data_IF_269331267399
#
_entry.id   IF_269331267399
#
_cell.length_a   1.000
_cell.length_b   1.000
_cell.length_c   1.000
_cell.angle_alpha   90.00
_cell.angle_beta   90.00
_cell.angle_gamma   90.00
#
_symmetry.space_group_name_H-M   'P 1'
#
loop_
_entity.id
_entity.type
_entity.pdbx_description
1 polymer ?
#
# COMPACT_ATOMS: atom_id res chain seq x y z
N UNK A 1 14.30 -14.44 -14.76
CA UNK A 1 14.20 -15.82 -13.63
C UNK A 1 13.28 -16.46 -14.08
N UNK A 2 13.78 -18.40 -13.72
CA UNK A 2 12.77 -19.05 -13.64
C UNK A 2 11.91 -19.18 -12.22
N UNK A 3 10.47 -19.63 -12.07
CA UNK A 3 9.76 -19.88 -10.96
C UNK A 3 10.41 -20.69 -9.88
N UNK A 4 11.36 -21.47 -10.33
CA UNK A 4 12.73 -22.36 -9.49
C UNK A 4 13.84 -21.76 -8.65
N UNK A 5 14.43 -20.79 -9.97
CA UNK A 5 15.42 -19.72 -9.43
C UNK A 5 14.89 -18.58 -8.27
N UNK A 6 13.43 -18.69 -8.51
CA UNK A 6 12.84 -17.52 -7.60
C UNK A 6 12.89 -18.01 -6.25
N UNK A 7 12.10 -19.56 -6.28
CA UNK A 7 12.23 -20.06 -5.57
C UNK A 7 13.24 -20.53 -4.49
N UNK A 8 13.87 -20.99 -4.97
CA UNK A 8 15.71 -21.08 -4.46
C UNK A 8 16.17 -20.27 -3.87
N UNK A 9 16.32 -18.90 -4.63
CA UNK A 9 16.72 -17.51 -3.69
C UNK A 9 16.07 -16.92 -2.63
N UNK A 10 14.52 -17.08 -2.47
CA UNK A 10 13.67 -17.06 -0.98
C UNK A 10 14.26 -17.53 -0.40
N UNK A 11 14.04 -19.34 -0.49
CA UNK A 11 14.69 -20.22 0.33
C UNK A 11 15.84 -19.87 1.23
N UNK A 12 16.95 -19.30 0.51
CA UNK A 12 18.10 -19.27 0.84
C UNK A 12 18.11 -17.77 1.75
N UNK A 13 17.28 -17.01 1.30
CA UNK A 13 17.48 -15.48 1.87
C UNK A 13 16.63 -15.87 3.55
N UNK A 14 15.43 -16.89 3.28
CA UNK A 14 15.01 -16.55 4.92
C UNK A 14 15.57 -17.88 5.63
N UNK A 15 16.74 -18.26 5.44
CA UNK A 15 17.81 -19.07 6.35
C UNK A 15 17.89 -20.36 5.56
N UNK A 16 16.80 -21.14 4.91
CA UNK A 16 17.14 -22.00 4.12
C UNK A 16 16.33 -23.19 4.62
N UNK A 17 16.13 -24.16 4.07
CA UNK A 17 15.11 -25.28 4.15
C UNK A 17 15.30 -25.49 5.93
N UNK A 18 16.32 -25.68 6.71
CA UNK A 18 16.09 -25.76 7.86
C UNK A 18 14.88 -24.96 8.99
N UNK A 19 15.21 -23.73 8.50
CA UNK A 19 14.63 -22.20 9.15
C UNK A 19 12.98 -22.57 8.23
N UNK A 20 12.57 -22.80 7.18
CA UNK A 20 11.22 -22.90 6.83
C UNK A 20 10.04 -24.26 7.83
N UNK A 21 9.29 -23.88 8.76
CA UNK A 21 8.90 -25.41 9.38
C UNK A 21 7.08 -25.20 8.86
N UNK A 22 6.59 -24.68 8.14
CA UNK A 22 5.27 -24.14 7.05
C UNK A 22 5.36 -23.22 6.05
N UNK A 23 4.72 -23.59 5.18
CA UNK A 23 4.52 -22.39 3.82
C UNK A 23 2.95 -23.00 3.34
N UNK A 24 2.69 -21.61 2.98
CA UNK A 24 1.16 -21.96 2.29
C UNK A 24 0.77 -20.95 1.26
N UNK A 25 -0.30 -21.15 0.21
CA UNK A 25 -0.05 -20.25 -1.10
C UNK A 25 -1.48 -19.21 -0.22
N UNK A 26 -1.83 -18.07 -0.78
CA UNK A 26 -2.38 -17.13 -0.86
C UNK A 26 -2.85 -16.83 -2.46
N UNK A 27 -3.16 -15.68 -3.00
CA UNK A 27 -3.92 -15.49 -4.41
C UNK A 27 -2.90 -14.68 -4.85
N UNK A 28 -1.92 -14.03 -3.55
CA UNK A 28 -0.97 -12.77 -4.12
C UNK A 28 0.17 -13.36 -3.36
N UNK A 29 0.23 -14.34 -2.46
CA UNK A 29 1.73 -13.98 -1.31
C UNK A 29 1.78 -15.81 -1.25
N UNK A 30 2.68 -15.86 -1.13
CA UNK A 30 3.94 -16.78 -0.53
C UNK A 30 3.97 -16.70 1.00
N UNK A 31 3.54 -17.43 2.02
CA UNK A 31 3.17 -17.51 3.25
C UNK A 31 3.84 -18.40 3.82
N UNK A 32 5.22 -17.80 4.71
CA UNK A 32 5.98 -18.99 5.72
C UNK A 32 6.25 -18.59 6.86
N UNK A 33 5.97 -19.89 7.58
CA UNK A 33 6.16 -19.92 9.13
C UNK A 33 7.95 -20.09 9.24
N UNK A 34 8.81 -19.48 10.07
CA UNK A 34 10.12 -19.48 9.87
C UNK A 34 10.41 -20.10 11.62
N UNK A 35 11.49 -20.41 11.79
CA UNK A 35 11.97 -21.16 13.21
C UNK A 35 12.65 -20.05 13.85
N UNK A 36 13.67 -19.21 13.19
CA UNK A 36 14.44 -18.26 13.48
C UNK A 36 13.93 -16.98 12.46
N UNK A 37 13.59 -15.75 12.82
CA UNK A 37 13.06 -14.31 12.03
C UNK A 37 14.77 -13.97 12.28
N UNK A 38 16.01 -13.73 12.94
CA UNK A 38 16.89 -13.38 12.60
C UNK A 38 17.62 -13.73 11.55
N UNK A 39 17.47 -14.97 10.88
CA UNK A 39 18.06 -15.63 9.96
C UNK A 39 17.57 -14.86 8.65
N UNK A 40 16.63 -13.78 8.29
CA UNK A 40 16.01 -13.54 7.48
C UNK A 40 16.24 -12.38 6.88
N UNK A 41 16.92 -12.26 5.69
CA UNK A 41 17.18 -11.06 5.19
C UNK A 41 16.00 -10.73 4.38
N UNK A 42 15.13 -9.59 4.95
CA UNK A 42 14.47 -9.09 4.58
C UNK A 42 14.55 -7.88 3.23
N UNK A 43 16.08 -7.34 3.39
CA UNK A 43 16.32 -6.66 2.32
C UNK A 43 16.48 -7.24 1.11
N UNK A 44 17.68 -8.00 0.79
CA UNK A 44 17.57 -8.67 0.24
C UNK A 44 16.37 -9.49 -0.98
N UNK A 45 15.35 -10.07 -0.20
CA UNK A 45 13.94 -10.53 -0.01
C UNK A 45 13.44 -9.51 -1.23
N UNK A 46 13.31 -8.46 -0.92
CA UNK A 46 12.27 -7.51 -1.75
C UNK A 46 13.74 -7.17 -3.09
N UNK A 47 14.74 -7.40 -3.34
CA UNK A 47 15.54 -7.38 -4.46
C UNK A 47 15.36 -8.34 -5.50
N UNK A 48 14.66 -9.26 -4.76
CA UNK A 48 14.26 -10.58 -5.52
C UNK A 48 13.65 -10.53 -7.13
N UNK A 49 13.86 -10.60 -8.34
CA UNK A 49 13.11 -10.81 -9.19
C UNK A 49 12.08 -11.44 -9.28
N UNK A 50 10.74 -10.72 -9.61
CA UNK A 50 9.01 -11.27 -8.85
C UNK A 50 8.56 -11.07 -7.65
N UNK A 51 9.46 -10.58 -6.63
CA UNK A 51 9.38 -10.52 -4.88
C UNK A 51 8.61 -8.74 -5.26
N UNK A 52 7.47 -8.47 -5.06
CA UNK A 52 6.85 -7.13 -5.03
C UNK A 52 6.61 -6.57 -3.79
N UNK A 53 7.24 -7.24 -2.47
CA UNK A 53 6.92 -6.91 -1.24
C UNK A 53 6.99 -8.10 0.16
N UNK A 54 7.52 -7.83 0.88
CA UNK A 54 7.34 -8.88 2.28
C UNK A 54 6.55 -8.16 2.90
N UNK A 55 5.85 -9.34 4.19
CA UNK A 55 4.92 -9.07 5.17
C UNK A 55 5.58 -10.05 6.24
N UNK A 56 5.85 -9.09 7.26
CA UNK A 56 5.99 -9.67 8.47
C UNK A 56 4.57 -10.41 9.51
N UNK A 57 4.72 -11.20 9.98
CA UNK A 57 3.17 -11.83 10.58
C UNK A 57 3.62 -12.34 11.91
N UNK A 58 3.21 -11.68 13.12
CA UNK A 58 3.50 -12.10 15.04
C UNK A 58 4.90 -12.57 14.73
N UNK A 59 5.50 -13.29 15.45
CA UNK A 59 7.30 -13.24 15.57
C UNK A 59 7.57 -14.24 14.72
N UNK A 60 7.14 -15.41 14.10
CA UNK A 60 7.43 -16.35 13.52
C UNK A 60 6.94 -16.24 12.27
N UNK A 61 5.94 -15.60 11.32
CA UNK A 61 5.06 -15.50 10.33
C UNK A 61 6.25 -14.64 9.07
N UNK A 62 6.19 -15.14 7.79
CA UNK A 62 6.53 -14.08 6.96
C UNK A 62 5.73 -14.28 5.80
N UNK A 63 5.36 -13.19 4.62
CA UNK A 63 4.44 -13.70 3.38
C UNK A 63 5.45 -12.91 2.46
N UNK A 64 5.68 -13.49 1.42
CA UNK A 64 6.79 -12.70 0.21
C UNK A 64 5.72 -12.95 -0.83
N UNK A 65 5.33 -11.27 -1.17
CA UNK A 65 4.17 -11.28 -2.25
C UNK A 65 5.10 -11.12 -3.86
N UNK A 66 4.41 -12.01 -4.48
CA UNK A 66 4.61 -12.13 -6.14
C UNK A 66 3.81 -11.37 -6.79
N UNK A 67 2.70 -11.32 -5.93
CA UNK A 67 1.15 -10.86 -7.02
C UNK A 67 0.71 -12.02 -8.18
N UNK A 68 -0.63 -12.00 -8.18
CA UNK A 68 -1.58 -12.94 -8.56
C UNK A 68 -1.03 -14.13 -9.36
N UNK A 69 -0.55 -13.84 -10.38
CA UNK A 69 -0.42 -13.83 -11.89
C UNK A 69 1.10 -15.46 -11.62
N UNK A 70 2.02 -14.98 -10.58
CA UNK A 70 3.18 -15.82 -10.27
C UNK A 70 3.41 -16.61 -9.38
N UNK A 71 2.69 -16.05 -8.39
CA UNK A 71 2.80 -16.86 -6.81
C UNK A 71 2.56 -18.21 -7.02
N UNK A 72 1.55 -18.91 -7.58
CA UNK A 72 1.41 -20.15 -8.03
C UNK A 72 2.54 -21.29 -7.76
N UNK A 73 3.34 -20.47 -9.02
CA UNK A 73 4.46 -21.22 -10.09
C UNK A 73 5.64 -21.40 -8.85
N UNK A 74 5.75 -20.47 -8.00
CA UNK A 74 6.82 -20.08 -7.00
C UNK A 74 6.77 -20.99 -5.91
N UNK A 75 5.41 -20.98 -5.34
CA UNK A 75 5.03 -21.80 -4.34
C UNK A 75 5.17 -23.29 -4.89
N UNK A 76 4.71 -24.04 -5.92
CA UNK A 76 5.03 -25.23 -6.04
C UNK A 76 6.49 -25.67 -6.16
N UNK A 77 7.25 -24.75 -6.87
CA UNK A 77 8.61 -25.16 -6.71
C UNK A 77 9.09 -24.79 -5.06
N UNK A 78 8.86 -24.09 -4.47
CA UNK A 78 9.07 -23.79 -3.11
C UNK A 78 8.45 -25.13 -2.31
N UNK A 79 7.19 -25.22 -2.31
CA UNK A 79 7.25 -27.10 -1.90
C UNK A 79 7.91 -28.01 -1.75
N UNK A 80 8.54 -28.10 -3.49
CA UNK A 80 9.72 -29.33 -3.91
C UNK A 80 10.59 -28.80 -3.30
N UNK A 81 11.06 -27.73 -3.25
CA UNK A 81 12.70 -27.80 -2.69
C UNK A 81 12.76 -28.04 -0.99
N UNK A 82 11.62 -27.31 -0.29
CA UNK A 82 11.62 -27.41 0.95
C UNK A 82 10.92 -28.88 1.77
N UNK A 83 10.08 -29.62 1.12
CA UNK A 83 9.95 -31.06 0.71
C UNK A 83 8.76 -31.01 1.71
N UNK A 84 8.26 -29.95 2.21
CA UNK A 84 7.35 -29.52 3.05
C UNK A 84 5.88 -29.57 1.95
N UNK A 85 4.58 -30.09 2.80
CA UNK A 85 3.30 -30.45 1.82
C UNK A 85 2.96 -29.28 1.02
N UNK A 86 2.76 -28.82 -0.24
CA UNK A 86 1.75 -27.92 -1.06
C UNK A 86 0.47 -27.72 0.12
N UNK A 87 0.38 -27.18 0.98
CA UNK A 87 -1.07 -26.83 1.87
C UNK A 87 -1.79 -25.98 1.20
N UNK A 88 -2.83 -25.55 0.97
CA UNK A 88 -3.48 -23.98 0.76
C UNK A 88 -4.59 -23.89 1.95
N UNK A 89 -4.51 -25.07 3.06
CA UNK A 89 -5.15 -24.55 4.47
C UNK A 89 -4.05 -23.75 5.01
N UNK A 90 -4.61 -22.38 5.68
CA UNK A 90 -3.84 -21.62 6.70
C UNK A 90 -3.59 -22.16 7.91
N UNK A 91 -1.71 -22.59 8.45
CA UNK A 91 -1.21 -23.20 9.81
C UNK A 91 -1.69 -22.45 10.66
N UNK A 92 -1.70 -21.13 10.24
CA UNK A 92 -2.35 -19.90 11.32
C UNK A 92 -3.58 -20.34 11.47
N UNK A 93 -3.98 -21.38 12.38
CA UNK A 93 -5.40 -21.78 13.16
C UNK A 93 -5.88 -20.31 14.57
N UNK A 94 -4.83 -19.95 15.15
CA UNK A 94 -5.06 -19.49 16.32
C UNK A 94 -3.66 -18.16 16.16
N UNK A 95 -3.26 -17.30 15.44
CA UNK A 95 -3.00 -16.28 15.39
C UNK A 95 -3.44 -14.80 14.35
N UNK A 96 -4.93 -15.14 15.09
CA UNK A 96 -5.81 -14.03 14.45
C UNK A 96 -5.68 -12.59 15.06
N UNK A 97 -4.36 -12.05 15.38
CA UNK A 97 -4.58 -10.37 16.16
C UNK A 97 -2.51 -10.32 16.21
N UNK A 98 -2.04 -10.27 14.57
CA UNK A 98 -0.85 -9.48 14.38
C UNK A 98 -0.11 -9.93 13.42
N UNK A 99 -0.96 -9.87 11.76
CA UNK A 99 -0.47 -9.46 10.89
C UNK A 99 0.22 -8.40 10.95
N UNK A 100 1.88 -8.08 10.48
CA UNK A 100 2.38 -6.39 10.24
C UNK A 100 1.81 -7.28 9.02
N UNK A 101 2.21 -5.76 7.75
CA UNK A 101 1.70 -5.53 6.21
C UNK A 101 2.13 -5.30 5.45
N UNK A 102 1.79 -5.38 4.32
CA UNK A 102 2.65 -5.62 3.16
C UNK A 102 3.33 -3.91 3.39
N UNK A 103 4.77 -4.12 3.46
CA UNK A 103 5.92 -3.21 3.48
C UNK A 103 6.86 -3.15 2.19
N UNK A 104 6.68 -2.00 1.53
CA UNK A 104 8.05 -2.31 0.05
C UNK A 104 8.65 -1.32 0.22
N UNK A 105 10.12 -0.89 0.44
CA UNK A 105 11.01 -0.26 0.22
C UNK A 105 11.52 -0.45 -0.83
N UNK A 106 11.40 0.85 -1.62
CA UNK A 106 12.84 0.98 -2.91
C UNK A 106 14.08 2.27 -2.47
N UNK A 107 15.22 1.54 -2.33
CA UNK A 107 16.46 2.01 -2.26
C UNK A 107 16.57 2.22 -3.62
N UNK A 108 16.83 3.80 -4.07
CA UNK A 108 17.14 3.78 -5.93
C UNK A 108 18.83 2.69 -6.08
N UNK A 109 18.50 2.27 -6.85
CA UNK A 109 19.78 1.59 -7.52
C UNK A 109 20.22 2.87 -8.69
N UNK A 110 21.70 2.93 -8.69
CA UNK A 110 22.05 4.09 -10.15
C UNK A 110 21.08 2.78 -11.39
N UNK A 111 20.69 3.87 -12.25
CA UNK A 111 20.15 2.52 -13.35
C UNK A 111 21.21 3.44 -14.56
N UNK A 112 22.22 2.00 -14.97
CA UNK A 112 23.02 2.08 -16.17
C UNK A 112 21.85 2.12 -17.48
N UNK A 113 22.46 2.90 -18.32
CA UNK A 113 21.63 3.59 -19.47
C UNK A 113 21.18 2.28 -20.30
N UNK A 114 19.92 2.29 -21.05
CA UNK A 114 19.95 1.62 -22.69
C UNK A 114 18.34 2.32 -22.71
N UNK A 115 18.55 2.38 -24.34
CA UNK A 115 18.48 3.13 -25.43
C UNK A 115 16.42 3.32 -25.52
N UNK A 116 15.75 4.66 -25.77
CA UNK A 116 14.10 4.20 -26.26
C UNK A 116 13.91 3.04 -27.19
N UNK A 117 12.96 2.91 -27.29
CA UNK A 117 12.39 1.75 -28.41
C UNK A 117 11.24 2.48 -28.62
N UNK A 118 10.84 2.99 -29.90
CA UNK A 118 9.36 3.58 -30.36
C UNK A 118 8.09 2.92 -30.78
N UNK A 119 6.96 3.34 -29.97
CA UNK A 119 5.79 2.79 -30.16
C UNK A 119 4.91 3.06 -31.53
N UNK A 120 3.72 2.02 -31.95
CA UNK A 120 3.58 2.42 -33.37
C UNK A 120 2.10 3.36 -32.93
N UNK A 121 1.67 3.89 -33.93
CA UNK A 121 0.39 4.84 -33.57
C UNK A 121 -1.03 3.42 -33.66
N UNK A 122 -2.44 3.87 -32.76
CA UNK A 122 -3.22 3.35 -33.03
C UNK A 122 -4.52 4.09 -33.53
N UNK A 123 -5.03 3.32 -34.35
CA UNK A 123 -6.89 3.95 -35.30
C UNK A 123 -7.56 4.01 -33.95
N UNK A 124 -8.60 4.88 -34.41
CA UNK A 124 -9.53 5.35 -33.46
C UNK A 124 -10.74 4.37 -33.97
N UNK A 125 -11.75 4.03 -32.95
CA UNK A 125 -12.57 3.29 -32.98
C UNK A 125 -13.78 4.06 -32.64
N UNK A 126 -15.22 4.17 -33.47
CA UNK A 126 -16.13 4.93 -33.40
C UNK A 126 -17.29 5.11 -32.34
N UNK A 127 -17.69 6.45 -31.82
CA UNK A 127 -18.80 6.35 -30.68
C UNK A 127 -20.20 6.20 -31.46
N UNK A 128 -21.02 5.46 -30.51
CA UNK A 128 -22.61 5.92 -31.05
C UNK A 128 -23.42 5.05 -30.01
N UNK A 129 -24.20 4.72 -29.39
CA UNK A 129 -25.64 5.32 -29.82
C UNK A 129 -26.22 5.87 -28.61
N UNK A 130 -27.58 6.38 -29.01
CA UNK A 130 -28.62 7.48 -28.45
C UNK A 130 -29.46 7.18 -27.38
N UNK A 131 -29.77 8.11 -26.58
CA UNK A 131 -30.92 8.27 -25.45
C UNK A 131 -31.87 7.44 -25.88
N UNK A 132 -32.96 7.15 -24.56
CA UNK A 132 -34.07 7.12 -24.28
C UNK A 132 -34.70 7.91 -23.28
N UNK A 133 -35.10 9.14 -23.01
CA UNK A 133 -36.01 9.78 -21.85
C UNK A 133 -37.52 9.38 -21.74
N UNK A 134 -37.74 8.86 -20.20
CA UNK A 134 -38.43 8.10 -19.97
C UNK A 134 -38.74 8.46 -18.33
N UNK A 135 -39.84 9.36 -17.95
CA UNK A 135 -40.36 9.95 -17.12
C UNK A 135 -40.05 10.13 -15.34
N UNK A 136 -41.03 10.78 -15.08
CA UNK A 136 -40.54 11.37 -13.50
C UNK A 136 -42.10 11.00 -12.63
N UNK A 137 -41.55 10.03 -12.20
CA UNK A 137 -42.00 10.05 -10.63
C UNK A 137 -41.77 10.42 -9.39
N UNK A 138 -42.82 10.92 -8.36
CA UNK A 138 -42.55 11.95 -7.03
C UNK A 138 -41.60 11.27 -6.12
N UNK A 139 -41.04 12.36 -5.53
CA UNK A 139 -40.40 12.22 -4.32
C UNK A 139 -40.97 11.90 -3.06
N UNK A 140 -41.07 11.39 -1.98
CA UNK A 140 -41.03 11.83 -0.59
C UNK A 140 -40.31 12.55 -0.22
N UNK A 141 -40.43 13.70 0.26
CA UNK A 141 -39.67 14.52 1.67
C UNK A 141 -39.45 14.01 2.68
N UNK A 142 -38.33 13.75 3.22
CA UNK A 142 -37.69 13.28 4.90
C UNK A 142 -37.22 14.54 5.23
N UNK A 143 -37.66 15.47 5.94
CA UNK A 143 -36.96 16.69 6.90
C UNK A 143 -36.65 16.07 8.28
N UNK A 144 -35.47 15.87 8.91
CA UNK A 144 -35.28 15.34 9.53
C UNK A 144 -34.45 16.30 10.78
N UNK A 145 -34.74 17.42 11.36
CA UNK A 145 -33.77 18.74 12.00
C UNK A 145 -33.14 18.38 13.20
N UNK A 146 -31.30 17.67 13.47
CA UNK A 146 -31.44 18.21 15.00
C UNK A 146 -29.50 17.51 14.34
N UNK A 147 -28.64 18.59 14.39
CA UNK A 147 -27.50 18.80 14.26
C UNK A 147 -26.80 19.76 14.50
N UNK A 148 -27.25 20.43 16.00
CA UNK A 148 -26.42 21.06 16.71
C UNK A 148 -24.92 21.25 16.67
N UNK A 149 -24.49 21.76 16.16
CA UNK A 149 -23.00 22.73 15.97
C UNK A 149 -22.66 22.43 17.39
N UNK A 150 -21.85 21.49 17.76
CA UNK A 150 -20.06 21.58 18.68
C UNK A 150 -19.36 22.00 18.39
N UNK A 151 -18.89 23.35 18.27
CA UNK A 151 -17.50 23.73 18.16
C UNK A 151 -16.40 22.83 18.42
N UNK A 152 -15.16 22.75 18.08
CA UNK A 152 -13.84 22.94 17.98
C UNK A 152 -13.52 23.41 20.20
N UNK A 153 -13.27 22.42 20.76
CA UNK A 153 -12.58 21.74 21.94
C UNK A 153 -11.79 20.59 22.02
N UNK A 154 -10.33 20.48 22.00
CA UNK A 154 -10.06 19.16 21.44
C UNK A 154 -8.30 19.10 20.63
N UNK A 155 -7.94 20.02 20.48
CA UNK A 155 -6.60 20.32 19.99
C UNK A 155 -5.69 20.00 21.10
N UNK A 156 -6.15 21.06 22.21
CA UNK A 156 -5.30 21.68 23.66
C UNK A 156 -5.33 20.11 24.17
N UNK A 157 -6.15 19.19 24.13
CA UNK A 157 -6.01 17.36 24.54
C UNK A 157 -5.24 16.43 24.40
N UNK A 158 -4.99 16.53 22.82
CA UNK A 158 -4.19 15.63 21.65
C UNK A 158 -2.77 16.40 22.02
N UNK A 159 -2.50 17.40 22.34
CA UNK A 159 -1.00 17.93 22.41
C UNK A 159 -0.31 17.21 24.02
N UNK A 160 -1.61 17.39 24.69
CA UNK A 160 -1.08 17.00 26.34
C UNK A 160 -0.51 15.48 26.54
N UNK A 161 -1.25 14.83 25.14
CA UNK A 161 -1.45 12.98 24.98
C UNK A 161 -0.04 12.99 24.25
N UNK A 162 0.26 13.69 23.28
CA UNK A 162 1.61 13.51 23.05
C UNK A 162 2.76 13.80 23.65
N UNK A 163 2.81 14.49 24.35
CA UNK A 163 3.83 15.57 25.65
C UNK A 163 4.19 14.42 26.28
N UNK A 164 3.42 12.92 26.68
CA UNK A 164 3.53 11.82 27.51
C UNK A 164 4.10 10.79 26.72
N UNK A 165 4.62 11.16 25.30
CA UNK A 165 5.16 9.85 24.36
C UNK A 165 6.52 9.97 24.66
N UNK A 166 7.41 10.64 25.32
CA UNK A 166 9.13 11.25 25.42
C UNK A 166 9.39 9.77 25.96
N UNK A 167 9.10 8.86 26.49
CA UNK A 167 9.42 7.76 26.72
C UNK A 167 8.86 6.53 26.68
N UNK A 168 8.45 6.60 24.86
CA UNK A 168 8.29 5.44 23.86
C UNK A 168 9.58 4.33 23.63
N UNK A 169 9.43 3.54 23.93
CA UNK A 169 10.59 2.42 23.99
C UNK A 169 11.42 2.06 22.76
N UNK A 170 12.43 2.78 23.02
CA UNK A 170 12.98 2.66 21.09
C UNK A 170 12.89 1.83 20.14
N UNK A 171 12.48 1.83 19.23
CA UNK A 171 12.42 0.62 18.06
C UNK A 171 14.01 -0.29 17.74
N UNK A 172 13.90 -0.49 19.08
CA UNK A 172 15.38 -1.85 18.53
C UNK A 172 14.67 -2.76 17.68
N UNK A 173 14.66 -2.62 16.74
CA UNK A 173 14.52 -3.93 15.69
C UNK A 173 13.98 -3.54 14.08
N UNK A 174 15.00 -1.78 13.69
CA UNK A 174 15.03 -1.87 12.69
C UNK A 174 16.06 -1.36 12.24
N UNK A 175 17.23 -2.54 12.00
CA UNK A 175 18.52 -2.42 11.65
C UNK A 175 18.57 -2.27 10.01
N UNK A 176 18.62 -0.77 9.53
CA UNK A 176 19.40 -1.17 7.82
C UNK A 176 18.54 -0.23 6.97
N UNK A 177 18.72 1.15 7.76
CA UNK A 177 18.98 2.35 6.67
C UNK A 177 20.19 3.10 7.13
N UNK A 178 20.94 2.91 6.76
CA UNK A 178 22.34 3.56 6.63
C UNK A 178 21.79 4.93 6.07
N UNK A 179 22.12 6.16 7.36
CA UNK A 179 21.54 7.44 6.89
C UNK A 179 21.93 8.09 5.25
N UNK A 180 20.79 8.23 4.14
CA UNK A 180 21.06 8.67 3.40
C UNK A 180 20.14 10.07 3.67
N UNK A 181 20.87 11.04 4.20
CA UNK A 181 19.92 12.56 4.32
C UNK A 181 19.27 12.55 3.31
N UNK A 182 18.11 12.93 3.49
CA UNK A 182 16.73 13.11 2.90
C UNK A 182 15.12 12.82 2.86
N UNK A 183 14.41 13.50 1.78
CA UNK A 183 13.22 13.37 2.73
C UNK A 183 12.45 11.88 2.15
N UNK A 184 11.42 11.46 3.25
CA UNK A 184 11.16 10.09 3.24
C UNK A 184 9.31 10.20 2.85
N UNK A 185 9.40 9.38 1.77
CA UNK A 185 7.84 9.33 1.23
C UNK A 185 7.27 7.82 1.99
N UNK A 186 5.86 7.88 2.93
CA UNK A 186 5.35 6.60 2.79
C UNK A 186 4.01 6.69 1.84
N UNK A 187 3.34 5.90 0.80
CA UNK A 187 2.51 5.04 -0.17
C UNK A 187 1.60 4.50 0.86
N UNK A 188 0.36 4.57 1.47
CA UNK A 188 -0.53 3.38 1.78
C UNK A 188 -1.80 3.25 0.80
N UNK A 189 -1.80 1.70 0.77
CA UNK A 189 -3.35 1.20 -0.09
C UNK A 189 -4.03 0.25 0.86
N UNK A 190 -5.33 0.85 1.07
CA UNK A 190 -6.13 0.48 1.71
C UNK A 190 -6.71 -1.14 1.23
N UNK A 191 -7.77 -1.36 1.29
CA UNK A 191 -7.98 -3.12 0.83
C UNK A 191 -8.72 -2.99 -0.82
N UNK A 192 -8.38 -3.67 -1.19
CA UNK A 192 -8.34 -4.82 -2.56
C UNK A 192 -7.71 -4.20 -3.26
N UNK A 193 -6.55 -2.77 -3.04
CA UNK A 193 -5.80 -1.85 -4.01
C UNK A 193 -4.68 -3.29 -4.66
N UNK A 194 -4.54 -4.12 -3.83
CA UNK A 194 -3.50 -5.41 -4.13
C UNK A 194 -3.80 -6.30 -5.36
N UNK A 195 -5.20 -5.89 -6.14
CA UNK A 195 -6.67 -6.60 -6.72
C UNK A 195 -5.74 -5.85 -8.30
N UNK A 196 -5.78 -5.23 -8.37
CA UNK A 196 -5.31 -3.81 -9.64
C UNK A 196 -4.43 -4.90 -10.95
N UNK A 197 -4.95 -4.34 -11.72
CA UNK A 197 -5.15 -5.57 -13.05
C UNK A 197 -5.93 -6.89 -13.02
N UNK A 198 -6.06 -7.24 -11.80
CA UNK A 198 -7.23 -8.23 -12.06
C UNK A 198 -8.37 -8.03 -12.08
N UNK A 199 -9.22 -7.44 -11.55
CA UNK A 199 -10.56 -7.08 -11.06
C UNK A 199 -11.01 -5.59 -11.87
N UNK A 200 -11.94 -5.81 -12.80
CA UNK A 200 -12.91 -4.88 -13.81
C UNK A 200 -12.27 -3.68 -14.49
N UNK A 201 -11.20 -4.55 -15.56
CA UNK A 201 -9.99 -3.89 -16.25
C UNK A 201 -10.41 -2.34 -16.94
N UNK A 202 -11.75 -2.21 -17.28
CA UNK A 202 -12.51 -1.08 -18.16
C UNK A 202 -12.74 0.25 -17.13
N UNK A 203 -12.59 -0.54 -15.49
CA UNK A 203 -12.71 1.17 -14.72
C UNK A 203 -11.58 1.20 -14.06
N UNK A 204 -10.53 0.24 -13.76
CA UNK A 204 -9.65 0.76 -13.41
C UNK A 204 -8.38 0.60 -13.99
N UNK A 205 -8.21 0.62 -15.40
CA UNK A 205 -7.11 0.52 -16.65
C UNK A 205 -6.74 -1.45 -16.56
N UNK A 206 -5.41 -1.02 -17.24
CA UNK A 206 -4.68 -2.73 -17.12
C UNK A 206 -3.87 -2.66 -16.36
N UNK A 207 -2.92 -1.12 -15.52
CA UNK A 207 -1.83 -1.31 -15.15
C UNK A 207 -2.56 -1.98 -13.80
N UNK A 208 -1.23 -2.78 -13.76
CA UNK A 208 -1.68 -3.91 -12.16
C UNK A 208 -0.77 -3.17 -10.89
N UNK A 209 -1.14 -4.04 -9.97
CA UNK A 209 0.04 -3.53 -8.74
C UNK A 209 1.05 -3.26 -8.46
N UNK A 210 2.04 -4.25 -9.68
CA UNK A 210 3.29 -3.66 -9.50
C UNK A 210 3.69 -2.66 -10.42
N UNK A 211 2.66 -2.21 -11.31
CA UNK A 211 2.64 -0.86 -12.33
C UNK A 211 2.83 0.30 -11.36
N UNK A 212 1.72 0.03 -10.24
CA UNK A 212 1.42 1.31 -9.47
C UNK A 212 2.43 1.59 -8.60
N UNK A 213 3.65 0.01 -7.84
CA UNK A 213 4.31 0.56 -7.01
C UNK A 213 5.91 1.19 -7.78
N UNK A 214 5.95 0.41 -9.20
CA UNK A 214 7.55 1.51 -9.78
C UNK A 214 6.63 2.79 -10.44
N UNK A 215 5.54 3.13 -10.11
CA UNK A 215 4.77 4.78 -10.71
C UNK A 215 5.26 5.68 -9.19
N UNK A 216 5.20 5.00 -8.14
CA UNK A 216 5.33 5.72 -6.84
C UNK A 216 6.43 5.75 -6.70
N UNK A 217 7.58 4.70 -6.98
CA UNK A 217 9.27 5.02 -6.86
C UNK A 217 8.99 6.38 -7.93
N UNK A 218 9.27 5.68 -8.79
CA UNK A 218 9.82 6.71 -10.32
C UNK A 218 9.14 8.22 -9.56
N UNK A 219 8.18 8.58 -9.38
CA UNK A 219 7.28 9.86 -9.23
C UNK A 219 8.08 10.22 -7.80
N UNK A 220 8.09 9.52 -6.81
CA UNK A 220 9.03 10.24 -5.55
C UNK A 220 10.55 10.40 -6.23
N UNK A 221 11.27 9.22 -6.55
CA UNK A 221 12.46 10.16 -7.30
C UNK A 221 12.39 11.54 -7.82
N UNK A 222 11.72 11.76 -9.13
CA UNK A 222 11.49 12.97 -9.83
C UNK A 222 11.33 13.85 -8.76
N UNK A 223 10.83 13.52 -7.70
CA UNK A 223 10.24 15.19 -7.14
C UNK A 223 11.01 15.20 -5.61
N UNK A 224 12.27 14.42 -5.75
CA UNK A 224 12.96 14.55 -4.97
C UNK A 224 13.08 14.08 -3.75
N UNK A 225 12.34 13.10 -3.36
CA UNK A 225 12.14 11.90 -2.26
C UNK A 225 13.04 11.05 -2.35
N UNK A 226 14.28 11.01 -1.18
CA UNK A 226 15.47 9.90 -0.97
C UNK A 226 14.78 8.40 -1.02
N UNK A 227 13.87 8.47 -0.15
CA UNK A 227 13.66 7.00 -0.37
C UNK A 227 11.60 7.78 -0.47
N UNK A 228 10.98 6.05 -0.63
CA UNK A 228 9.57 5.93 -1.28
C UNK A 228 9.50 4.53 -0.29
N UNK A 229 8.71 4.31 0.59
CA UNK A 229 7.70 2.83 0.77
C UNK A 229 6.70 3.12 0.83
N UNK A 230 6.12 1.84 -0.33
CA UNK A 230 4.60 1.43 -0.40
C UNK A 230 4.30 0.59 0.61
N UNK A 231 3.23 1.05 0.92
CA UNK A 231 2.29 -0.06 2.34
C UNK A 231 0.92 -0.38 1.70
N UNK A 232 0.39 -1.64 1.68
CA UNK A 232 -0.87 -2.35 1.33
C UNK A 232 -1.04 -3.31 2.48
N UNK A 233 -2.56 -3.05 2.93
CA UNK A 233 -3.30 -3.85 3.78
C UNK A 233 -4.46 -3.96 3.20
N UNK A 234 -5.77 -5.46 3.81
CA UNK A 234 -6.84 -5.35 3.65
C UNK A 234 -7.33 -5.19 5.35
N UNK A 235 -7.06 -4.52 6.30
CA UNK A 235 -7.32 -4.54 7.43
C UNK A 235 -6.45 -3.29 7.90
N UNK A 236 -8.05 -2.71 8.38
CA UNK A 236 -8.02 -1.59 9.42
C UNK A 236 -6.85 -1.01 9.91
N UNK A 237 -6.33 -2.19 11.17
CA UNK A 237 -5.87 -1.71 12.38
C UNK A 237 -3.79 -1.96 11.61
N UNK A 238 -3.90 -2.46 10.97
CA UNK A 238 -2.86 -2.83 9.61
C UNK A 238 -1.90 -1.43 9.57
N UNK A 239 -3.35 -0.15 8.71
CA UNK A 239 -2.96 0.49 8.24
C UNK A 239 -3.36 2.15 9.26
N UNK A 240 -3.74 1.27 10.36
CA UNK A 240 -3.60 2.78 11.70
C UNK A 240 -2.21 2.57 12.39
N UNK A 241 -1.92 1.55 12.39
CA UNK A 241 -0.91 1.09 12.63
C UNK A 241 0.58 1.61 12.30
N UNK A 242 0.82 1.57 10.72
CA UNK A 242 1.45 1.87 9.63
C UNK A 242 1.20 3.43 9.84
N UNK A 243 0.43 3.78 10.02
CA UNK A 243 0.33 5.62 9.86
C UNK A 243 1.07 6.18 11.56
N UNK A 244 1.11 5.21 12.32
CA UNK A 244 1.71 5.78 13.36
C UNK A 244 2.82 5.08 13.53
N UNK A 245 3.92 4.43 13.03
CA UNK A 245 4.91 3.84 13.00
C UNK A 245 5.68 4.77 11.99
N UNK A 246 5.07 5.31 11.15
CA UNK A 246 5.05 7.06 9.87
C UNK A 246 6.06 8.16 10.76
N UNK A 247 5.46 7.90 11.86
CA UNK A 247 5.76 8.62 13.45
C UNK A 247 7.64 9.04 13.46
N UNK A 248 7.99 10.41 13.18
CA UNK A 248 9.39 10.21 12.90
C UNK A 248 10.27 9.50 12.35
N UNK A 249 9.60 9.02 10.90
CA UNK A 249 10.57 8.39 10.40
C UNK A 249 9.69 8.33 8.92
N UNK A 250 8.77 9.58 8.24
CA UNK A 250 8.51 9.88 7.24
C UNK A 250 8.19 11.01 7.00
N UNK A 251 8.16 11.81 6.18
CA UNK A 251 7.93 13.37 5.91
C UNK A 251 6.95 13.62 5.58
N UNK A 252 6.37 12.63 4.44
CA UNK A 252 4.91 12.66 4.08
C UNK A 252 4.40 11.49 3.73
N UNK A 253 2.64 11.58 3.48
CA UNK A 253 1.80 10.33 3.58
C UNK A 253 1.39 10.38 2.35
N UNK A 254 1.18 9.61 0.68
CA UNK A 254 0.05 9.21 0.19
C UNK A 254 -0.45 8.55 0.31
N UNK A 255 -2.01 8.71 0.33
CA UNK A 255 -2.99 7.66 0.82
C UNK A 255 -3.95 7.26 0.04
N UNK A 256 -4.37 6.09 -0.09
CA UNK A 256 -5.31 5.96 -1.20
C UNK A 256 -6.13 4.71 0.14
N UNK A 257 -7.04 5.00 0.50
CA UNK A 257 -8.36 3.86 1.60
C UNK A 257 -8.79 3.34 1.31
N UNK A 258 -9.10 3.44 0.01
CA UNK A 258 -10.13 2.61 -0.92
C UNK A 258 -11.18 2.67 -0.26
N UNK A 259 -11.83 1.19 0.05
CA UNK A 259 -13.40 1.54 0.69
C UNK A 259 -13.33 1.93 2.20
N UNK A 260 -12.11 2.45 2.77
CA UNK A 260 -12.09 2.44 4.10
C UNK A 260 -12.30 4.29 4.12
N UNK A 261 -12.24 5.02 2.61
CA UNK A 261 -12.24 6.33 2.76
C UNK A 261 -13.90 6.55 3.63
N UNK A 262 -14.91 5.91 3.14
CA UNK A 262 -15.98 5.88 3.79
C UNK A 262 -16.57 5.57 4.93
N UNK A 263 -15.83 4.94 5.40
CA UNK A 263 -16.07 4.06 7.28
C UNK A 263 -14.92 4.06 7.92
N UNK A 264 -14.09 4.79 7.76
CA UNK A 264 -12.89 4.53 8.78
C UNK A 264 -12.82 6.47 9.34
N UNK A 265 -13.17 6.46 10.53
CA UNK A 265 -12.78 7.20 11.29
C UNK A 265 -11.58 7.04 12.44
N UNK A 266 -11.15 5.74 12.24
CA UNK A 266 -9.78 5.67 12.82
C UNK A 266 -8.85 5.99 12.51
N UNK A 267 -8.84 5.54 10.85
CA UNK A 267 -8.23 6.28 9.94
C UNK A 267 -7.70 7.47 9.64
N UNK A 268 -8.55 8.57 10.02
CA UNK A 268 -8.89 10.16 10.14
C UNK A 268 -8.51 10.03 11.41
N UNK A 269 -8.02 9.87 12.53
CA UNK A 269 -7.55 10.05 13.89
C UNK A 269 -6.62 9.72 13.61
N UNK A 270 -5.70 8.59 12.97
CA UNK A 270 -4.42 8.49 13.28
C UNK A 270 -3.93 9.49 12.54
N UNK A 271 -4.21 9.71 11.00
CA UNK A 271 -3.30 10.92 10.37
C UNK A 271 -3.55 12.07 10.95
N UNK A 272 -4.60 12.28 12.05
CA UNK A 272 -4.44 13.48 12.50
C UNK A 272 -3.77 13.29 14.01
N UNK A 273 -3.58 12.17 14.36
CA UNK A 273 -2.44 11.96 15.33
C UNK A 273 -1.26 12.40 15.57
N UNK A 274 -0.15 12.10 14.06
CA UNK A 274 1.13 11.84 13.61
C UNK A 274 1.24 13.27 13.45
N UNK A 275 0.10 13.94 12.60
CA UNK A 275 0.31 15.84 12.12
C UNK A 275 1.32 15.51 10.82
N UNK A 276 1.52 14.12 10.20
CA UNK A 276 2.45 14.07 9.10
C UNK A 276 1.92 14.80 8.11
N UNK A 277 2.04 15.57 7.02
CA UNK A 277 1.62 16.03 5.97
C UNK A 277 0.98 14.95 4.74
N UNK A 278 -0.26 14.64 4.27
CA UNK A 278 -1.34 13.63 4.11
C UNK A 278 -1.66 13.79 2.52
N UNK A 279 -1.48 13.11 1.36
CA UNK A 279 -2.97 13.86 0.11
C UNK A 279 -3.32 12.49 0.17
N UNK A 280 -4.69 12.51 0.18
CA UNK A 280 -5.80 11.26 0.02
C UNK A 280 -5.69 11.30 -2.22
N UNK A 281 -5.64 9.78 -2.38
CA UNK A 281 -6.02 9.35 -3.87
C UNK A 281 -6.86 8.79 -4.44
N UNK A 282 -7.35 8.75 -4.92
CA UNK A 282 -8.50 7.82 -5.68
C UNK A 282 -8.29 7.49 -7.01
N UNK A 283 -7.94 6.05 -7.15
CA UNK A 283 -7.61 5.49 -8.99
C UNK A 283 -9.24 5.60 -9.84
N UNK A 284 -10.26 5.50 -9.42
CA UNK A 284 -11.57 6.14 -9.63
C UNK A 284 -12.38 7.95 -9.26
N UNK A 285 -13.11 8.10 -10.27
CA UNK A 285 -13.85 9.24 -9.99
C UNK A 285 -14.79 9.05 -8.64
N UNK A 286 -14.96 9.68 -7.63
CA UNK A 286 -15.78 9.28 -6.80
C UNK A 286 -17.12 9.94 -6.58
N UNK A 287 -17.71 11.16 -7.83
CA UNK A 287 -18.47 11.71 -7.40
C UNK A 287 -19.24 10.49 -9.15
N UNK A 288 -18.69 10.23 -9.43
CA UNK A 288 -19.30 9.46 -10.49
C UNK A 288 -20.46 8.02 -9.70
N UNK A 289 -19.78 7.72 -8.45
CA UNK A 289 -20.62 6.39 -7.83
C UNK A 289 -21.72 7.03 -7.17
N UNK A 290 -21.94 5.73 -6.32
CA UNK A 290 -23.17 6.00 -5.75
C UNK A 290 -22.93 7.03 -4.13
N UNK A 291 -24.28 7.34 -3.56
CA UNK A 291 -24.47 8.40 -2.72
C UNK A 291 -23.38 7.76 -1.86
N UNK A 292 -23.16 6.87 -0.56
CA UNK A 292 -22.62 6.45 -0.06
C UNK A 292 -21.06 6.93 0.04
N UNK A 293 -20.32 6.36 -1.64
CA UNK A 293 -19.05 6.81 -1.79
C UNK A 293 -18.76 7.81 -2.10
N UNK A 294 -19.48 9.05 -1.74
CA UNK A 294 -19.30 10.69 -1.57
C UNK A 294 -18.61 10.97 -0.60
N UNK A 295 -18.73 10.02 0.85
CA UNK A 295 -18.16 10.99 1.83
C UNK A 295 -16.81 10.45 2.10
N UNK A 296 -15.87 10.89 2.48
CA UNK A 296 -14.28 10.73 2.63
C UNK A 296 -13.95 11.01 4.00
N UNK A 297 -13.84 10.43 5.12
CA UNK A 297 -13.24 10.91 6.12
C UNK A 297 -12.15 10.90 6.45
N UNK A 298 -11.27 10.69 6.02
CA UNK A 298 -9.43 10.69 5.65
C UNK A 298 -9.65 11.86 4.89
N UNK A 299 -10.08 12.50 4.25
CA UNK A 299 -10.23 13.63 3.44
C UNK A 299 -10.06 15.16 4.56
N UNK A 300 -10.34 15.00 5.94
CA UNK A 300 -10.55 16.13 6.70
C UNK A 300 -8.95 15.92 7.29
N UNK A 301 -8.35 14.89 7.86
CA UNK A 301 -6.77 15.14 7.86
C UNK A 301 -5.88 15.47 6.78
N UNK A 302 -6.34 15.20 5.61
CA UNK A 302 -5.33 15.43 3.93
C UNK A 302 -5.76 16.95 3.71
N UNK A 303 -4.31 17.39 2.90
CA UNK A 303 -4.26 18.77 2.47
C UNK A 303 -4.55 19.01 1.24
N UNK A 304 -5.02 17.81 0.93
CA UNK A 304 -5.49 17.72 -0.91
C UNK A 304 -5.88 16.26 -1.23
N UNK A 305 -7.14 16.19 -2.12
CA UNK A 305 -7.46 15.08 -2.44
C UNK A 305 -7.40 14.48 -3.73
N UNK A 306 -6.41 13.93 -4.46
CA UNK A 306 -6.53 13.81 -5.99
C UNK A 306 -7.83 12.33 -6.16
N UNK A 307 -8.29 12.61 -7.02
CA UNK A 307 -9.62 11.53 -7.43
C UNK A 307 -9.59 11.15 -9.40
N UNK A 308 -9.50 10.05 -9.84
CA UNK A 308 -10.25 9.90 -11.15
C UNK A 308 -9.27 9.81 -12.05
N UNK A 309 -7.94 10.15 -12.02
CA UNK A 309 -6.79 9.87 -12.67
C UNK A 309 -6.06 8.41 -13.33
N UNK A 310 -6.91 7.18 -13.00
CA UNK A 310 -5.85 5.99 -12.35
C UNK A 310 -4.95 5.51 -11.44
N UNK A 311 -3.77 4.89 -11.96
CA UNK A 311 -2.69 5.09 -11.27
C UNK A 311 -1.96 6.55 -11.39
N UNK A 312 -2.26 6.98 -12.38
CA UNK A 312 -1.46 8.55 -12.83
C UNK A 312 -1.64 9.69 -11.65
N UNK A 313 -3.10 9.20 -10.68
CA UNK A 313 -3.17 9.78 -9.04
C UNK A 313 -1.93 10.01 -8.58
N UNK A 314 -1.50 8.89 -7.94
CA UNK A 314 -0.36 8.80 -7.26
C UNK A 314 0.87 9.40 -7.35
N UNK A 315 0.91 10.31 -8.85
CA UNK A 315 1.92 11.04 -9.25
C UNK A 315 1.24 12.25 -9.20
N UNK A 316 0.55 12.85 -9.19
CA UNK A 316 -0.13 14.39 -8.77
C UNK A 316 0.11 14.15 -7.71
N UNK A 317 -0.20 13.29 -6.48
CA UNK A 317 -0.16 13.35 -5.19
C UNK A 317 1.27 13.71 -4.44
N UNK A 318 2.15 12.72 -5.16
CA UNK A 318 3.37 12.83 -4.33
C UNK A 318 3.83 13.78 -4.79
N UNK A 319 3.51 14.76 -6.57
CA UNK A 319 3.95 16.51 -6.32
C UNK A 319 3.34 17.07 -5.42
N UNK A 320 2.05 17.19 -5.59
CA UNK A 320 1.28 18.11 -4.46
C UNK A 320 1.83 18.14 -3.19
N UNK A 321 2.27 16.62 -2.63
CA UNK A 321 2.97 16.40 -1.17
C UNK A 321 4.60 17.18 -1.33
N UNK A 322 5.39 16.98 -2.50
CA UNK A 322 6.93 17.58 -2.43
C UNK A 322 6.64 19.28 -2.58
N UNK A 323 5.75 19.57 -3.31
CA UNK A 323 5.72 21.23 -3.18
C UNK A 323 5.08 21.54 -2.14
N UNK A 324 4.60 20.84 -0.97
CA UNK A 324 3.70 21.55 0.36
C UNK A 324 5.04 21.54 1.05
N UNK A 325 5.76 20.08 0.92
CA UNK A 325 7.17 19.75 1.67
C UNK A 325 8.53 21.42 1.42
N UNK A 326 8.80 21.63 0.14
CA UNK A 326 9.27 22.77 -0.11
C UNK A 326 10.28 21.67 -0.69
N UNK A 327 10.64 20.20 -1.18
CA UNK A 327 11.60 19.51 -1.45
C UNK A 327 11.74 20.00 -3.06
N UNK A 328 13.01 20.46 -3.32
CA UNK A 328 13.69 21.17 -4.65
C UNK A 328 13.78 20.12 -5.75
N UNK A 329 13.48 19.89 -6.76
CA UNK A 329 13.82 18.94 -8.10
C UNK A 329 15.18 19.26 -8.22
N UNK A 330 16.48 18.02 -7.95
CA UNK A 330 17.73 17.80 -7.97
C UNK A 330 17.71 17.92 -9.88
#
# INVERSE_FOLDING_TARGET
MTSRETASEVLDLVGGTPNVTANTLCMTRLRLVVRDPSLVDKNALCKVEGVLGIVGRGSDGIEVVFGPNSVGQVFESFAELTGLPASYETPFADLSHGGSPLQVSFTPSRRSSHPDVATPAADPVPRQVEAAVGERHSRPSFSDPAFHSHQAEGADEIEALLSGMDDAPQADDFDGYEDEDGPRLLVINGPNINMLGIREPGIYGREDFAALLELCADAAREEGFAHCDCYQSNHEGDLVDAIQDAYGSADGIVINPAAYTHTSIALLDALKAVGIPAVEVHISRLEEREDFRRRSYVRAACIETVSGMGIGGYREAIRILADHLGITRG
#
